data_IF_683485607451
#
_entry.id   IF_683485607451
#
_cell.length_a   1.000
_cell.length_b   1.000
_cell.length_c   1.000
_cell.angle_alpha   90.00
_cell.angle_beta   90.00
_cell.angle_gamma   90.00
#
_symmetry.space_group_name_H-M   'P 1'
#
loop_
_entity.id
_entity.type
_entity.pdbx_description
1 polymer ?
#
# COMPACT_ATOMS: atom_id res chain seq x y z
N UNK A 1 -12.84 7.69 -21.88
CA UNK A 1 -12.22 6.48 -21.94
C UNK A 1 -12.81 5.34 -21.17
N UNK A 2 -12.63 4.09 -21.31
CA UNK A 2 -12.86 2.94 -20.39
C UNK A 2 -11.92 2.39 -19.68
N UNK A 3 -12.04 2.16 -18.11
CA UNK A 3 -10.92 2.03 -17.27
C UNK A 3 -9.99 0.69 -17.95
N UNK A 4 -8.75 0.97 -17.40
CA UNK A 4 -7.88 -0.26 -17.39
C UNK A 4 -8.04 -1.19 -16.75
N UNK A 5 -7.68 -2.37 -17.47
CA UNK A 5 -8.40 -3.74 -17.15
C UNK A 5 -7.13 -4.46 -16.78
N UNK A 6 -7.07 -5.39 -16.07
CA UNK A 6 -5.86 -6.06 -15.38
C UNK A 6 -5.51 -7.14 -15.96
N UNK A 7 -4.16 -7.41 -16.60
CA UNK A 7 -3.68 -8.20 -17.62
C UNK A 7 -3.78 -9.85 -17.29
N UNK A 8 -4.10 -9.83 -15.85
CA UNK A 8 -4.10 -11.37 -15.70
C UNK A 8 -5.24 -11.95 -15.27
N UNK A 9 -6.12 -10.99 -14.64
CA UNK A 9 -7.98 -11.63 -14.44
C UNK A 9 -8.42 -10.59 -15.02
N UNK A 10 -8.32 -9.89 -15.51
CA UNK A 10 -9.39 -9.09 -16.66
C UNK A 10 -10.36 -8.10 -15.25
N UNK A 11 -10.39 -7.79 -14.52
CA UNK A 11 -10.66 -7.36 -13.50
C UNK A 11 -10.54 -5.50 -14.25
N UNK A 12 -11.70 -4.81 -13.60
CA UNK A 12 -10.92 -3.77 -13.80
C UNK A 12 -10.53 -2.87 -12.36
N UNK A 13 -9.89 -1.84 -13.02
CA UNK A 13 -8.95 -1.28 -11.58
C UNK A 13 -9.74 -0.96 -10.90
N UNK A 14 -10.60 -0.55 -10.51
CA UNK A 14 -11.47 0.16 -9.31
C UNK A 14 -11.77 -1.85 -9.00
N UNK A 15 -12.31 -2.66 -9.66
CA UNK A 15 -12.33 -3.93 -9.03
C UNK A 15 -11.32 -4.37 -8.24
N UNK A 16 -10.10 -4.48 -8.69
CA UNK A 16 -8.82 -4.93 -8.36
C UNK A 16 -8.19 -3.76 -6.82
N UNK A 17 -8.67 -2.49 -6.89
CA UNK A 17 -8.15 -1.67 -5.68
C UNK A 17 -9.34 -2.38 -4.53
N UNK A 18 -10.56 -2.35 -4.90
CA UNK A 18 -11.31 -2.87 -4.08
C UNK A 18 -11.47 -4.56 -3.43
N UNK A 19 -10.30 -5.04 -4.09
CA UNK A 19 -9.83 -6.17 -3.53
C UNK A 19 -8.61 -6.57 -2.54
N UNK A 20 -8.05 -4.93 -3.19
CA UNK A 20 -6.67 -5.28 -2.29
C UNK A 20 -6.82 -5.33 -0.74
N UNK A 21 -7.72 -4.49 0.42
CA UNK A 21 -7.57 -4.41 1.72
C UNK A 21 -8.13 -5.80 2.78
N UNK A 22 -9.18 -6.67 1.14
CA UNK A 22 -9.23 -8.08 1.20
C UNK A 22 -7.99 -8.79 2.19
N UNK A 23 -7.06 -8.82 1.72
CA UNK A 23 -5.67 -8.91 2.61
C UNK A 23 -5.41 -9.00 4.41
N UNK A 24 -5.55 -7.46 4.27
CA UNK A 24 -5.42 -6.92 5.91
C UNK A 24 -5.74 -7.48 6.99
N UNK A 25 -6.82 -8.90 6.82
CA UNK A 25 -7.14 -9.74 8.37
C UNK A 25 -6.06 -10.49 8.28
N UNK A 26 -5.47 -10.91 7.23
CA UNK A 26 -4.45 -12.15 7.27
C UNK A 26 -3.07 -11.47 7.21
N UNK A 27 -2.86 -10.63 6.31
CA UNK A 27 -1.38 -9.92 6.44
C UNK A 27 -1.32 -8.21 6.23
N UNK A 28 -0.22 -8.03 6.31
CA UNK A 28 -0.18 -6.43 5.92
C UNK A 28 0.14 -6.35 4.70
N UNK A 29 -0.40 -5.22 4.03
CA UNK A 29 -0.28 -5.11 2.11
C UNK A 29 0.89 -4.15 2.10
N UNK A 30 2.25 -4.48 1.36
CA UNK A 30 3.19 -3.91 0.99
C UNK A 30 2.92 -3.39 -0.07
N UNK A 31 3.85 -1.36 -0.07
CA UNK A 31 4.13 -1.07 -0.88
C UNK A 31 4.57 -1.18 -2.10
N UNK A 32 5.59 -2.45 -2.19
CA UNK A 32 6.03 -3.51 -3.03
C UNK A 32 5.12 -4.32 -3.83
N UNK A 33 3.78 -4.45 -3.50
CA UNK A 33 2.81 -5.08 -4.03
C UNK A 33 2.00 -4.25 -5.03
N UNK A 34 1.81 -3.31 -4.23
CA UNK A 34 0.87 -2.10 -4.95
C UNK A 34 1.61 -1.87 -6.63
N UNK A 35 2.77 -0.87 -6.55
CA UNK A 35 3.69 0.09 -7.18
C UNK A 35 4.02 -0.86 -8.42
N UNK A 36 4.54 -2.09 -8.31
CA UNK A 36 5.32 -2.76 -9.51
C UNK A 36 3.79 -3.61 -10.26
N UNK A 37 2.60 -3.65 -9.18
CA UNK A 37 1.19 -4.29 -9.81
C UNK A 37 0.63 -3.63 -11.07
N UNK A 38 0.22 -2.17 -10.49
CA UNK A 38 0.03 -1.03 -11.05
C UNK A 38 0.37 -1.01 -12.18
N UNK A 39 1.97 -0.99 -12.54
CA UNK A 39 2.96 -1.12 -13.74
C UNK A 39 2.46 -2.52 -14.70
N UNK A 40 2.92 -3.51 -13.95
CA UNK A 40 2.96 -4.55 -14.69
C UNK A 40 1.48 -5.29 -15.05
N UNK A 41 0.40 -5.25 -14.30
CA UNK A 41 -0.86 -5.09 -14.70
C UNK A 41 -1.62 -4.08 -15.62
N UNK A 42 -1.58 -3.16 -15.07
CA UNK A 42 -2.14 -2.25 -16.10
C UNK A 42 -1.29 -1.13 -16.44
N UNK A 43 -0.43 -1.65 -16.96
CA UNK A 43 0.76 -0.73 -17.67
C UNK A 43 0.81 0.52 -17.37
N UNK A 44 0.85 1.14 -15.80
CA UNK A 44 0.53 2.56 -15.47
C UNK A 44 1.88 2.85 -15.67
N UNK A 45 1.89 4.33 -16.25
CA UNK A 45 3.37 4.98 -15.55
C UNK A 45 2.69 6.48 -15.71
N UNK A 46 4.02 7.42 -14.75
CA UNK A 46 3.60 8.67 -14.67
C UNK A 46 2.84 8.69 -13.48
N UNK A 47 1.76 9.74 -14.21
CA UNK A 47 0.88 10.14 -13.09
C UNK A 47 -0.51 9.50 -12.68
N UNK A 48 -0.73 8.39 -14.05
CA UNK A 48 -1.88 7.35 -14.04
C UNK A 48 -1.30 6.83 -12.81
N UNK A 49 0.11 6.06 -12.73
CA UNK A 49 0.67 5.18 -11.65
C UNK A 49 0.19 6.16 -10.40
N UNK A 50 0.91 7.19 -10.31
CA UNK A 50 0.86 7.94 -8.83
C UNK A 50 -1.04 7.72 -8.60
N UNK A 51 -1.58 7.79 -9.80
CA UNK A 51 -3.35 8.37 -8.95
C UNK A 51 -3.18 6.66 -8.76
N UNK A 52 -2.88 5.69 -9.10
CA UNK A 52 -3.73 4.14 -8.86
C UNK A 52 -2.98 3.77 -7.76
N UNK A 53 -1.68 4.40 -7.25
CA UNK A 53 -1.41 4.12 -6.07
C UNK A 53 -1.70 5.10 -4.86
N UNK A 54 -2.18 6.21 -5.01
CA UNK A 54 -3.25 6.90 -4.33
C UNK A 54 -4.22 5.89 -4.36
N UNK A 55 -5.11 5.55 -5.10
CA UNK A 55 -6.85 5.16 -4.28
C UNK A 55 -6.18 3.88 -3.73
N UNK A 56 -5.21 3.03 -3.84
CA UNK A 56 -4.75 1.97 -3.12
C UNK A 56 -4.62 2.33 -2.02
N UNK A 57 -4.08 3.24 -1.34
CA UNK A 57 -3.41 4.11 -0.06
C UNK A 57 -4.95 4.28 0.59
N UNK A 58 -5.95 4.85 -0.50
CA UNK A 58 -6.93 5.16 0.45
C UNK A 58 -7.95 4.05 0.95
N UNK A 59 -7.93 3.30 -0.22
CA UNK A 59 -8.72 1.90 -0.29
C UNK A 59 -8.17 1.10 1.22
N UNK A 60 -6.26 1.18 1.92
CA UNK A 60 -6.27 0.58 2.87
C UNK A 60 -6.59 1.48 4.10
N UNK A 61 -6.37 2.90 3.95
CA UNK A 61 -6.12 3.41 5.23
C UNK A 61 -7.90 3.80 5.77
N UNK A 62 -8.49 3.66 4.90
CA UNK A 62 -10.29 3.43 4.57
C UNK A 62 -10.59 2.43 5.43
N UNK A 63 -10.51 1.67 5.80
CA UNK A 63 -10.19 0.43 6.47
C UNK A 63 -9.50 -0.15 7.71
N UNK A 64 -8.78 1.33 8.19
CA UNK A 64 -8.50 1.23 9.69
C UNK A 64 -6.75 0.94 9.61
N UNK A 65 -5.76 0.38 8.37
CA UNK A 65 -4.85 0.41 8.47
C UNK A 65 -3.73 1.26 8.45
N UNK A 66 -2.84 1.12 9.21
CA UNK A 66 -1.92 1.87 9.61
C UNK A 66 -0.19 1.27 8.53
N UNK A 67 0.10 2.88 8.47
CA UNK A 67 1.74 2.32 7.96
C UNK A 67 2.78 2.10 8.96
N UNK A 68 2.84 0.91 8.71
CA UNK A 68 3.75 -0.16 9.58
C UNK A 68 5.40 -0.55 8.48
N UNK A 69 6.62 -0.33 9.25
CA UNK A 69 7.50 -1.32 8.78
C UNK A 69 8.15 -2.72 9.72
N UNK A 70 8.56 -3.49 9.06
CA UNK A 70 9.20 -4.92 9.92
C UNK A 70 10.13 -4.64 11.49
N UNK A 71 9.69 -4.34 12.20
CA UNK A 71 10.09 -4.58 13.39
C UNK A 71 11.37 -4.83 13.96
N UNK A 72 12.15 -4.28 14.53
CA UNK A 72 13.61 -4.66 14.99
C UNK A 72 13.45 -4.94 16.21
N UNK A 73 12.69 -4.94 17.23
CA UNK A 73 12.37 -4.84 18.90
C UNK A 73 12.59 -6.52 19.34
N UNK A 74 12.27 -7.69 18.30
CA UNK A 74 12.42 -9.05 18.42
C UNK A 74 10.93 -9.79 19.30
N UNK A 75 10.22 -8.50 19.37
CA UNK A 75 9.12 -9.06 20.29
C UNK A 75 8.05 -8.93 18.78
N UNK A 76 8.03 -7.83 18.28
CA UNK A 76 6.74 -7.57 17.55
C UNK A 76 6.89 -7.61 15.98
N UNK A 77 6.12 -8.49 15.14
CA UNK A 77 6.44 -8.16 13.30
C UNK A 77 6.28 -6.71 12.90
N UNK A 78 5.53 -5.92 13.22
CA UNK A 78 5.38 -4.56 12.64
C UNK A 78 5.43 -3.69 13.64
N UNK A 79 5.94 -2.73 13.07
CA UNK A 79 6.49 -1.25 14.05
C UNK A 79 5.61 -0.32 13.42
N UNK A 80 4.69 0.27 14.21
CA UNK A 80 4.25 1.69 13.53
C UNK A 80 4.76 2.94 13.16
N UNK A 81 4.39 3.65 12.11
CA UNK A 81 5.12 4.87 11.40
C UNK A 81 3.82 5.75 11.55
N UNK A 82 4.61 6.56 12.47
CA UNK A 82 3.84 7.67 12.87
C UNK A 82 4.18 8.75 12.50
N UNK A 83 5.25 9.41 11.43
CA UNK A 83 5.72 10.41 10.53
C UNK A 83 4.99 10.57 9.60
N UNK A 84 3.68 9.90 9.24
CA UNK A 84 3.12 10.56 8.37
C UNK A 84 2.16 10.80 8.30
N UNK A 85 1.52 11.29 9.02
CA UNK A 85 0.15 12.19 9.59
C UNK A 85 -0.66 11.55 10.26
N UNK A 86 -2.25 11.55 10.62
CA UNK A 86 -2.78 11.10 11.10
C UNK A 86 -4.33 11.02 10.27
N UNK A 87 -4.39 11.87 9.34
CA UNK A 87 -5.76 11.28 8.49
C UNK A 87 -5.41 10.63 7.09
N UNK A 88 -5.98 9.92 6.54
CA UNK A 88 -6.15 9.31 5.35
C UNK A 88 -5.48 10.31 4.25
N UNK A 89 -5.96 11.27 3.71
CA UNK A 89 -5.35 12.30 3.34
C UNK A 89 -3.67 12.70 3.36
N UNK A 90 -3.40 13.25 4.73
CA UNK A 90 -2.65 13.03 5.19
C UNK A 90 -1.16 12.13 5.07
N UNK A 91 -1.43 10.83 5.27
CA UNK A 91 -0.59 9.82 4.89
C UNK A 91 -0.64 8.89 3.89
N UNK A 92 -1.63 9.54 2.63
CA UNK A 92 -1.46 9.38 1.25
C UNK A 92 -0.61 10.01 0.44
N UNK A 93 -0.79 11.61 1.32
CA UNK A 93 0.06 12.37 0.65
C UNK A 93 1.74 12.33 0.85
N UNK A 94 1.46 11.95 2.02
CA UNK A 94 3.11 11.96 2.75
C UNK A 94 3.69 10.51 2.28
N UNK A 95 3.41 9.40 2.21
CA UNK A 95 4.19 8.05 1.36
C UNK A 95 4.13 8.57 -0.25
N UNK A 96 2.67 9.21 -0.75
CA UNK A 96 3.90 9.69 -2.33
C UNK A 96 4.83 10.30 -2.72
N UNK A 97 5.21 11.55 -1.68
CA UNK A 97 6.03 12.01 -1.80
C UNK A 97 6.98 11.72 -1.42
N UNK A 98 6.99 10.95 -0.34
CA UNK A 98 8.39 10.16 0.27
C UNK A 98 9.05 9.03 -1.28
N UNK A 99 7.72 8.63 -1.54
CA UNK A 99 8.24 7.35 -2.92
C UNK A 99 8.27 7.96 -4.13
N UNK A 100 7.89 9.32 -4.52
CA UNK A 100 8.68 10.19 -5.70
C UNK A 100 9.68 10.61 -5.50
N UNK A 101 10.37 11.19 -4.03
CA UNK A 101 11.47 11.83 -3.81
C UNK A 101 12.49 10.74 -3.54
N UNK A 102 12.18 9.31 -3.60
CA UNK A 102 13.11 8.51 -3.70
C UNK A 102 12.97 7.49 -5.10
N UNK A 103 12.96 8.51 -6.26
CA UNK A 103 12.63 7.82 -7.98
C UNK A 103 11.09 7.20 -7.84
N UNK A 104 10.79 7.59 -7.43
CA UNK A 104 9.41 6.88 -7.61
C UNK A 104 9.59 4.82 -8.38
N UNK A 105 10.56 4.43 -7.80
CA UNK A 105 10.73 3.23 -8.59
C UNK A 105 10.23 2.41 -7.72
N UNK A 106 10.07 0.58 -8.05
CA UNK A 106 9.11 0.01 -7.75
C UNK A 106 9.57 -0.50 -6.01
N UNK A 107 9.13 -0.44 -4.63
CA UNK A 107 9.42 -0.53 -3.57
C UNK A 107 10.20 -1.51 -3.17
N UNK A 108 10.91 -1.72 -2.68
CA UNK A 108 11.71 -2.75 -1.90
C UNK A 108 10.64 -3.50 -0.55
N UNK A 109 10.88 -4.86 -0.92
CA UNK A 109 9.85 -5.85 0.06
C UNK A 109 10.00 -5.31 1.76
N UNK A 110 11.43 -5.25 1.88
CA UNK A 110 11.41 -4.76 3.40
C UNK A 110 10.78 -3.37 3.78
N UNK A 111 10.51 -2.29 2.85
CA UNK A 111 10.11 -1.08 2.75
C UNK A 111 8.72 -0.80 3.84
N UNK A 112 7.61 0.05 3.05
CA UNK A 112 7.02 0.59 3.93
C UNK A 112 5.36 -0.55 3.41
N UNK A 113 4.89 -1.22 4.55
CA UNK A 113 3.80 -1.49 4.55
C UNK A 113 2.20 -1.15 5.49
N UNK A 114 1.64 -1.62 4.95
CA UNK A 114 -0.05 -1.38 5.77
C UNK A 114 -1.03 -2.27 6.73
N UNK A 115 -1.20 -2.62 7.99
CA UNK A 115 -1.86 -3.15 8.42
C UNK A 115 -2.62 -2.77 9.34
N UNK A 116 -3.61 -3.79 9.60
CA UNK A 116 -4.60 -3.58 10.56
C UNK A 116 -3.82 -3.31 12.72
N UNK A 117 -4.33 -2.97 13.19
CA UNK A 117 -4.05 -3.00 14.85
C UNK A 117 -3.84 -4.48 15.32
N UNK A 118 -5.15 -5.19 14.87
CA UNK A 118 -4.49 -6.27 14.93
C UNK A 118 -3.57 -7.46 14.30
N UNK A 119 -2.77 -6.52 13.33
CA UNK A 119 -1.83 -7.38 12.56
C UNK A 119 -0.62 -6.71 13.19
N UNK A 120 -0.24 -5.80 13.53
CA UNK A 120 0.80 -5.03 14.11
C UNK A 120 1.30 -4.94 15.84
N UNK A 121 -0.04 -5.42 16.12
CA UNK A 121 -0.14 -5.45 17.56
C UNK A 121 0.38 -7.00 18.14
N UNK A 122 0.72 -7.61 17.24
CA UNK A 122 0.95 -9.34 17.35
C UNK A 122 2.67 -9.52 17.45
N UNK A 123 2.53 -10.27 18.64
CA UNK A 123 3.81 -11.19 19.11
C UNK A 123 4.46 -11.86 18.54
N UNK A 124 6.03 -12.13 18.71
CA UNK A 124 6.39 -13.42 17.84
C UNK A 124 6.34 -14.03 18.95
N UNK A 125 5.69 -15.82 18.80
CA UNK A 125 6.25 -16.47 20.33
C UNK A 125 7.70 -17.11 20.40
#
# INVERSE_FOLDING_TARGET
MSEPRDRYSGDTMSEYIAKVPNELPVDAVGLWQIVPYGRRGFGLEGDELVSYVRRNLHALLERGAKPVVGATDGIHYWQLQNQYGTTTEEIANAVIKEWLANGGDDPDPGGLWFALPEVYEMTKK
#
